data_IF_121600843808
#
_entry.id   IF_121600843808
#
_cell.length_a   1.000
_cell.length_b   1.000
_cell.length_c   1.000
_cell.angle_alpha   90.00
_cell.angle_beta   90.00
_cell.angle_gamma   90.00
#
_symmetry.space_group_name_H-M   'P 1'
#
loop_
_entity.id
_entity.type
_entity.pdbx_description
1 polymer ?
#
# COMPACT_ATOMS: atom_id res chain seq x y z
N UNK A 1 2.72 4.89 -12.83
CA UNK A 1 3.17 3.55 -13.18
C UNK A 1 3.00 2.74 -11.97
N UNK A 2 2.42 1.60 -12.12
CA UNK A 2 2.75 0.80 -10.94
C UNK A 2 3.91 0.17 -10.26
N UNK A 3 3.67 -0.07 -9.53
CA UNK A 3 5.06 -0.80 -8.53
C UNK A 3 5.69 -2.15 -9.03
N UNK A 4 5.13 -2.81 -9.61
CA UNK A 4 5.26 -3.99 -10.47
C UNK A 4 6.46 -3.77 -11.70
N UNK A 5 5.63 -2.81 -12.72
CA UNK A 5 6.38 -1.82 -13.70
C UNK A 5 7.35 -1.11 -13.48
N UNK A 6 7.68 -0.64 -12.19
CA UNK A 6 8.87 0.20 -11.75
C UNK A 6 9.88 -0.51 -11.17
N UNK A 7 9.57 -1.96 -10.94
CA UNK A 7 10.64 -2.96 -10.33
C UNK A 7 11.52 -3.38 -11.64
N UNK A 8 10.20 -3.80 -12.94
CA UNK A 8 10.72 -4.40 -13.86
C UNK A 8 11.79 -3.79 -14.59
N UNK A 9 11.78 -2.35 -14.98
CA UNK A 9 11.89 -1.02 -15.70
C UNK A 9 13.65 -1.46 -14.72
N UNK A 10 13.52 -1.33 -13.74
CA UNK A 10 15.21 -1.00 -12.72
C UNK A 10 16.03 -2.27 -12.38
N UNK A 11 15.15 -3.01 -13.02
CA UNK A 11 15.58 -4.76 -12.33
C UNK A 11 15.83 -4.95 -11.15
N UNK A 12 15.15 -4.31 -10.06
CA UNK A 12 15.16 -4.29 -9.09
C UNK A 12 14.80 -5.70 -8.42
N UNK A 13 15.15 -6.23 -7.68
CA UNK A 13 14.76 -7.26 -6.49
C UNK A 13 13.87 -7.10 -5.49
N UNK A 14 13.00 -7.97 -5.54
CA UNK A 14 11.97 -7.25 -4.33
C UNK A 14 11.37 -8.41 -3.43
N UNK A 15 11.24 -8.69 -2.72
CA UNK A 15 10.63 -9.53 -1.51
C UNK A 15 9.65 -9.31 -0.80
N UNK A 16 8.44 -9.52 -0.79
CA UNK A 16 7.41 -9.51 0.25
C UNK A 16 7.90 -9.61 1.80
N UNK A 17 7.98 -8.81 2.93
CA UNK A 17 8.37 -9.13 4.46
C UNK A 17 7.01 -8.91 5.37
N UNK A 18 7.00 -9.69 6.41
CA UNK A 18 6.27 -9.16 7.28
C UNK A 18 6.80 -7.99 8.68
N UNK A 19 7.76 -8.08 8.56
CA UNK A 19 8.20 -7.04 9.25
C UNK A 19 9.72 -6.70 8.88
N UNK A 20 9.91 -5.08 8.98
CA UNK A 20 11.50 -4.83 8.80
C UNK A 20 12.51 -5.34 9.90
N UNK A 21 13.84 -5.43 10.18
CA UNK A 21 14.72 -5.39 11.38
C UNK A 21 15.03 -4.10 11.41
N UNK A 22 14.85 -4.36 12.97
CA UNK A 22 14.80 -2.90 13.57
C UNK A 22 13.73 -1.65 13.24
N UNK A 23 12.71 -1.87 12.42
CA UNK A 23 11.80 -1.39 12.27
C UNK A 23 10.37 -1.67 12.60
N UNK A 24 9.66 -0.59 13.14
CA UNK A 24 8.10 -1.45 14.10
C UNK A 24 7.19 -0.41 13.16
N UNK A 25 6.66 -1.21 12.11
CA UNK A 25 5.61 -0.37 11.07
C UNK A 25 4.10 -0.70 12.24
N UNK A 26 3.46 0.50 13.11
CA UNK A 26 2.32 0.51 13.65
C UNK A 26 1.15 1.11 12.60
N UNK A 27 -0.08 0.34 12.67
CA UNK A 27 -1.20 0.87 12.29
C UNK A 27 -2.32 0.98 12.96
N UNK A 28 -2.66 2.17 13.15
CA UNK A 28 -3.70 2.37 13.76
C UNK A 28 -5.25 1.56 13.54
N UNK A 29 -5.66 1.23 14.50
CA UNK A 29 -6.87 0.14 13.81
C UNK A 29 -8.16 0.58 14.75
N UNK A 30 -8.78 1.42 14.37
CA UNK A 30 -10.18 1.93 14.37
C UNK A 30 -11.07 0.83 15.48
N UNK A 31 -12.07 1.04 15.98
CA UNK A 31 -12.60 0.54 16.95
C UNK A 31 -13.67 -0.34 15.55
N UNK A 32 -14.21 -1.71 15.44
CA UNK A 32 -14.96 -2.45 14.58
C UNK A 32 -14.18 -2.95 13.49
N UNK A 33 -12.71 -2.48 13.31
CA UNK A 33 -12.32 -3.05 12.41
C UNK A 33 -11.04 -4.10 13.77
N UNK A 34 -10.94 -5.67 12.51
CA UNK A 34 -10.36 -6.31 12.66
C UNK A 34 -9.20 -7.18 11.45
N UNK A 35 -8.35 -7.80 11.94
CA UNK A 35 -7.40 -8.49 11.14
C UNK A 35 -8.01 -9.28 10.26
N UNK A 36 -7.40 -9.45 8.74
CA UNK A 36 -8.39 -10.72 7.90
C UNK A 36 -7.57 -11.22 7.62
N UNK A 37 -7.43 -12.60 7.65
CA UNK A 37 -6.02 -13.60 6.83
C UNK A 37 -5.60 -13.40 5.50
N UNK A 38 -4.16 -13.24 4.92
CA UNK A 38 -3.90 -12.69 4.05
C UNK A 38 -2.76 -13.47 3.72
N UNK A 39 -2.06 -13.61 2.96
CA UNK A 39 -0.89 -13.59 2.14
C UNK A 39 0.67 -12.82 2.60
N UNK A 40 1.76 -13.65 2.46
CA UNK A 40 2.75 -13.06 2.98
C UNK A 40 2.82 -11.94 2.47
N UNK A 41 3.41 -10.97 3.71
CA UNK A 41 3.67 -9.62 3.29
C UNK A 41 2.70 -8.37 2.80
N UNK A 42 1.76 -9.29 3.22
CA UNK A 42 -0.17 -8.12 2.92
C UNK A 42 -0.63 -8.75 4.53
N UNK A 43 -0.55 -7.30 4.69
CA UNK A 43 -1.58 -7.15 6.25
C UNK A 43 -2.69 -6.62 5.97
N UNK A 44 -4.27 -7.17 6.43
CA UNK A 44 -5.22 -6.34 5.81
C UNK A 44 -6.54 -6.20 7.35
N UNK A 45 -7.16 -5.01 7.26
CA UNK A 45 -8.08 -4.85 8.25
C UNK A 45 -9.57 -4.97 7.32
N UNK A 46 -10.60 -5.21 7.95
CA UNK A 46 -11.36 -5.10 7.38
C UNK A 46 -12.58 -4.63 8.72
N UNK A 47 -13.87 -3.80 8.31
CA UNK A 47 -14.94 -2.73 9.07
C UNK A 47 -15.61 -3.58 9.29
N UNK A 48 -15.67 -4.97 10.17
CA UNK A 48 -16.96 -5.92 10.43
C UNK A 48 -18.34 -5.30 10.78
N UNK A 49 -18.46 -3.65 11.16
CA UNK A 49 -19.34 -3.25 11.45
C UNK A 49 -20.17 -2.21 10.10
N UNK A 50 -19.12 -2.75 8.69
CA UNK A 50 -19.53 -2.53 7.58
C UNK A 50 -21.26 -2.50 6.86
N UNK A 51 -22.06 -1.90 7.19
CA UNK A 51 -23.61 -2.93 6.75
C UNK A 51 -23.16 -3.02 5.07
N UNK A 52 -22.25 -2.65 4.21
CA UNK A 52 -22.26 -2.99 2.91
C UNK A 52 -21.02 -4.34 2.84
N UNK A 53 -20.82 -4.76 3.78
CA UNK A 53 -19.09 -6.06 4.08
C UNK A 53 -19.64 -7.27 3.13
N UNK A 54 -20.87 -7.75 3.11
CA UNK A 54 -21.40 -8.61 1.90
C UNK A 54 -21.22 -8.10 0.76
N UNK A 55 -21.04 -6.56 -0.13
CA UNK A 55 -20.58 -6.55 -1.26
C UNK A 55 -19.59 -5.82 -1.67
N UNK A 56 -19.23 -5.00 -0.90
CA UNK A 56 -17.98 -4.32 -0.93
C UNK A 56 -17.44 -3.53 0.74
N UNK A 57 -16.86 -4.38 1.57
CA UNK A 57 -16.58 -4.14 2.86
C UNK A 57 -15.91 -3.05 2.79
N UNK A 58 -15.83 -1.79 3.39
CA UNK A 58 -14.24 -1.16 4.02
C UNK A 58 -13.28 -1.92 4.56
N UNK A 59 -12.20 -1.84 3.79
CA UNK A 59 -10.97 -2.74 3.89
C UNK A 59 -9.89 -2.14 3.73
N UNK A 60 -8.66 -1.66 4.68
CA UNK A 60 -7.07 -1.48 4.12
C UNK A 60 -5.97 -2.32 4.14
N UNK A 61 -5.54 -2.56 3.18
CA UNK A 61 -4.44 -3.46 2.50
C UNK A 61 -3.01 -2.40 3.21
N UNK A 62 -1.84 -3.40 3.45
CA UNK A 62 -0.70 -2.72 3.76
C UNK A 62 -0.07 -3.87 3.09
N UNK A 63 1.07 -3.69 2.17
CA UNK A 63 1.91 -4.29 1.55
C UNK A 63 3.44 -3.77 2.11
N UNK A 64 4.18 -4.96 2.37
CA UNK A 64 5.43 -4.46 2.36
C UNK A 64 6.85 -4.93 1.72
N UNK A 65 7.64 -4.75 0.92
CA UNK A 65 8.39 -5.07 0.49
C UNK A 65 9.79 -5.01 1.07
N UNK A 66 10.61 -5.15 0.95
CA UNK A 66 12.45 -5.62 1.18
C UNK A 66 13.18 -5.81 -0.67
N UNK A 67 13.53 -4.19 -0.82
CA UNK A 67 14.19 -3.66 -2.18
C UNK A 67 15.68 -4.00 -1.86
N UNK A 68 16.01 -5.29 -2.78
CA UNK A 68 17.54 -5.58 -2.50
C UNK A 68 18.51 -4.01 -3.38
N UNK A 69 18.52 -2.87 -3.87
CA UNK A 69 19.16 -2.07 -4.08
C UNK A 69 18.40 -0.77 -3.57
N UNK A 70 19.43 0.46 -3.58
CA UNK A 70 19.65 1.82 -3.14
C UNK A 70 18.32 2.38 -4.27
N UNK A 71 17.47 3.13 -3.77
CA UNK A 71 16.48 3.78 -4.14
C UNK A 71 16.74 4.98 -4.45
N UNK A 72 16.59 5.86 -5.59
CA UNK A 72 15.91 8.16 -5.05
C UNK A 72 14.78 7.83 -4.92
N UNK A 73 14.81 8.52 -3.58
CA UNK A 73 13.28 8.90 -2.61
C UNK A 73 12.58 9.39 -3.84
N UNK A 74 12.78 10.40 -4.92
CA UNK A 74 12.50 11.59 -5.05
C UNK A 74 11.41 10.92 -7.07
N UNK A 75 12.01 9.62 -7.44
CA UNK A 75 11.78 8.96 -7.98
C UNK A 75 10.26 7.28 -7.42
N UNK A 76 10.84 7.34 -6.88
CA UNK A 76 10.12 6.48 -5.53
C UNK A 76 8.81 7.41 -5.71
N UNK A 77 8.58 8.31 -5.31
CA UNK A 77 7.86 9.04 -4.33
C UNK A 77 6.73 9.46 -5.86
N UNK A 78 7.69 9.92 -6.79
CA UNK A 78 6.99 10.30 -8.52
C UNK A 78 6.16 8.78 -8.73
N UNK A 79 6.92 7.60 -8.88
CA UNK A 79 5.57 6.61 -9.07
C UNK A 79 4.82 6.18 -8.37
N UNK A 80 4.70 6.39 -6.80
CA UNK A 80 3.62 5.79 -6.11
C UNK A 80 2.56 6.82 -6.40
N UNK A 81 2.90 8.28 -6.48
CA UNK A 81 2.19 9.38 -7.26
C UNK A 81 1.08 9.19 -8.52
N UNK A 82 1.69 8.53 -9.44
CA UNK A 82 1.11 8.26 -10.65
C UNK A 82 0.73 6.83 -10.37
N UNK A 83 0.55 5.64 -9.72
CA UNK A 83 0.27 4.75 -9.21
C UNK A 83 -0.88 5.06 -8.73
N UNK A 84 -1.25 5.93 -7.56
CA UNK A 84 -2.45 6.17 -7.14
C UNK A 84 -3.71 6.81 -8.32
N UNK A 85 -3.20 7.25 -9.15
CA UNK A 85 -4.07 7.86 -10.16
C UNK A 85 -4.69 7.26 -11.38
N UNK A 86 -3.41 5.70 -11.37
CA UNK A 86 -3.24 4.74 -12.39
C UNK A 86 -4.46 3.40 -12.20
N UNK A 87 -4.69 3.59 -10.77
CA UNK A 87 -5.21 2.56 -10.12
C UNK A 87 -6.53 1.51 -10.16
N UNK A 88 -7.61 2.61 -10.64
CA UNK A 88 -8.76 2.00 -10.99
C UNK A 88 -9.37 3.06 -12.27
N UNK A 89 -10.06 2.62 -13.34
CA UNK A 89 -10.81 3.04 -14.85
C UNK A 89 -11.55 4.54 -13.85
N UNK A 90 -11.88 4.80 -14.84
CA UNK A 90 -12.47 6.35 -14.11
C UNK A 90 -12.34 6.57 -12.16
N UNK A 91 -11.14 6.56 -12.27
CA UNK A 91 -10.92 7.58 -10.97
C UNK A 91 -10.79 8.81 -11.29
N UNK A 92 -10.94 9.66 -10.47
CA UNK A 92 -11.05 10.83 -10.13
C UNK A 92 -10.38 11.13 -8.79
N UNK A 93 -8.89 12.16 -8.95
CA UNK A 93 -8.55 13.05 -8.04
C UNK A 93 -9.22 13.92 -7.01
N UNK A 94 -9.64 13.64 -5.77
CA UNK A 94 -10.78 14.58 -5.06
C UNK A 94 -9.97 15.41 -3.93
N UNK A 95 -8.60 15.48 -3.68
CA UNK A 95 -7.67 16.01 -3.23
C UNK A 95 -6.30 15.49 -2.90
N UNK A 96 -5.54 16.27 -3.38
CA UNK A 96 -4.37 15.61 -2.67
C UNK A 96 -3.43 16.71 -2.02
N UNK A 97 -2.63 15.93 -1.07
CA UNK A 97 -1.75 17.33 0.16
C UNK A 97 -0.52 16.74 -0.12
N UNK A 98 0.08 17.62 -0.98
CA UNK A 98 1.67 17.10 -0.87
C UNK A 98 2.37 17.65 0.11
N UNK A 99 3.06 17.40 1.03
CA UNK A 99 3.70 18.53 1.81
C UNK A 99 5.22 18.67 1.79
N UNK A 100 5.73 19.73 2.25
CA UNK A 100 6.22 20.24 3.02
C UNK A 100 5.78 20.91 4.11
N UNK A 101 5.52 20.80 5.70
CA UNK A 101 5.17 21.95 6.15
C UNK A 101 5.84 23.01 6.24
#
# INVERSE_FOLDING_TARGET
MRFDEYTEKHGLAVSPVERFAGLVVEVGVPRGWEPFDSAVGVRVWVCRTDPCLDVFGANAVLTMHRVQAALDPADVFAMLVEQQLQTAPGCCELNRELGLA
#
